data_IF_111872131120
#
_entry.id   IF_111872131120
#
_cell.length_a   1.000
_cell.length_b   1.000
_cell.length_c   1.000
_cell.angle_alpha   90.00
_cell.angle_beta   90.00
_cell.angle_gamma   90.00
#
_symmetry.space_group_name_H-M   'P 1'
#
loop_
_entity.id
_entity.type
_entity.pdbx_description
1 polymer ?
#
# COMPACT_ATOMS: atom_id res chain seq x y z
N UNK A 1 -1.40 19.87 9.90
CA UNK A 1 -1.75 21.29 10.45
C UNK A 1 -0.72 22.19 10.73
N UNK A 2 -0.69 23.48 10.47
CA UNK A 2 0.58 24.61 10.51
C UNK A 2 0.96 24.81 11.58
N UNK A 3 1.90 24.56 12.31
CA UNK A 3 2.41 24.82 14.05
C UNK A 3 3.28 26.73 13.38
N UNK A 4 2.37 27.64 13.77
CA UNK A 4 3.64 28.87 13.48
C UNK A 4 4.08 29.48 14.96
N UNK A 5 4.95 29.12 14.57
CA UNK A 5 6.60 29.92 16.26
C UNK A 5 6.84 30.76 15.85
N UNK A 6 6.33 32.33 16.79
CA UNK A 6 6.56 33.65 16.65
C UNK A 6 7.87 33.39 17.36
N UNK A 7 9.21 34.05 16.77
CA UNK A 7 10.31 34.67 17.52
C UNK A 7 10.46 35.97 17.22
N UNK A 8 10.61 36.74 19.01
CA UNK A 8 10.31 38.25 18.91
C UNK A 8 12.06 38.45 18.34
N UNK A 9 12.39 39.11 17.50
CA UNK A 9 13.75 39.60 17.89
C UNK A 9 13.77 41.06 18.62
N UNK A 10 14.63 41.29 19.63
CA UNK A 10 14.99 42.52 20.48
C UNK A 10 14.59 43.97 19.58
N UNK A 11 13.88 44.75 19.54
CA UNK A 11 14.05 45.96 19.27
C UNK A 11 15.03 46.46 18.69
N UNK A 12 15.59 46.88 17.71
CA UNK A 12 16.85 47.86 16.95
C UNK A 12 16.45 49.25 17.21
N UNK A 13 17.03 50.51 17.86
CA UNK A 13 16.76 51.80 18.19
C UNK A 13 17.51 52.43 17.20
N UNK A 14 17.22 52.81 16.08
CA UNK A 14 17.66 54.13 15.13
C UNK A 14 17.36 55.18 15.81
N UNK A 15 18.90 56.22 16.50
CA UNK A 15 18.20 57.87 16.82
C UNK A 15 18.79 58.19 15.99
N UNK A 16 18.03 59.26 15.00
CA UNK A 16 18.71 60.03 14.24
C UNK A 16 18.39 61.51 14.71
N UNK A 17 19.39 62.25 14.46
CA UNK A 17 19.76 63.49 15.23
C UNK A 17 19.85 64.50 14.35
N UNK A 18 18.53 65.54 14.07
CA UNK A 18 18.83 66.54 13.48
C UNK A 18 18.97 67.66 14.14
N UNK A 19 20.46 68.01 13.73
CA UNK A 19 19.91 69.93 14.51
C UNK A 19 19.75 71.17 13.37
N UNK A 20 18.67 72.13 14.35
CA UNK A 20 18.25 73.54 13.84
C UNK A 20 18.70 73.92 14.54
N UNK A 21 19.34 75.38 14.06
CA UNK A 21 19.73 76.31 14.63
C UNK A 21 18.53 76.67 15.89
N UNK A 22 18.77 77.34 17.25
CA UNK A 22 18.73 77.10 17.82
C UNK A 22 17.85 77.61 19.23
N UNK A 23 16.78 77.08 19.12
CA UNK A 23 16.04 76.71 19.95
C UNK A 23 15.41 75.48 20.37
N UNK A 24 15.68 74.79 19.95
CA UNK A 24 14.85 72.88 20.58
C UNK A 24 15.36 72.05 19.77
N UNK A 25 15.86 71.12 20.49
CA UNK A 25 16.09 69.66 20.31
C UNK A 25 15.25 68.73 20.32
N UNK A 26 14.29 68.22 19.61
CA UNK A 26 13.53 67.52 19.61
C UNK A 26 13.98 66.19 18.45
N UNK A 27 14.30 65.55 19.84
CA UNK A 27 14.62 64.24 19.89
C UNK A 27 13.55 63.17 19.47
N UNK A 28 13.15 62.84 18.03
CA UNK A 28 11.68 61.24 18.22
C UNK A 28 12.94 60.10 18.00
N UNK A 29 12.35 59.17 18.78
CA UNK A 29 13.11 57.66 18.81
C UNK A 29 11.80 57.14 17.80
N UNK A 30 12.17 56.93 16.43
CA UNK A 30 11.26 55.63 16.18
C UNK A 30 11.67 54.53 16.16
N UNK A 31 10.80 53.44 17.17
CA UNK A 31 11.05 52.15 17.25
C UNK A 31 10.81 51.60 16.28
N UNK A 32 11.24 50.26 15.59
CA UNK A 32 11.01 49.65 14.11
C UNK A 32 10.82 48.38 15.28
N UNK A 33 9.91 47.37 15.57
CA UNK A 33 9.83 46.15 15.82
C UNK A 33 9.46 45.39 14.23
N UNK A 34 10.53 44.87 14.26
CA UNK A 34 10.33 43.92 12.63
C UNK A 34 10.01 42.59 13.34
N UNK A 35 8.69 41.96 13.42
CA UNK A 35 8.25 40.29 13.46
C UNK A 35 8.77 39.51 12.45
N UNK A 36 9.57 39.10 12.53
CA UNK A 36 9.88 37.58 11.02
C UNK A 36 8.82 36.55 11.84
N UNK A 37 7.85 36.13 11.28
CA UNK A 37 7.26 35.08 11.05
C UNK A 37 7.96 33.76 10.36
N UNK A 38 8.69 33.32 11.24
CA UNK A 38 8.89 31.72 10.15
C UNK A 38 8.05 30.84 10.43
N UNK A 39 7.61 30.66 9.13
CA UNK A 39 6.69 29.68 9.06
C UNK A 39 8.04 28.48 8.99
N UNK A 40 7.26 27.32 10.22
CA UNK A 40 7.33 26.04 9.69
C UNK A 40 7.29 25.55 8.63
N UNK A 41 8.06 24.22 7.66
CA UNK A 41 7.46 23.37 6.67
C UNK A 41 6.37 22.95 7.54
N UNK A 42 5.56 22.78 6.70
CA UNK A 42 4.50 21.93 7.17
C UNK A 42 4.84 20.54 7.85
N UNK A 43 4.35 19.46 8.86
CA UNK A 43 4.87 18.42 8.96
C UNK A 43 4.48 17.26 8.68
N UNK A 44 5.27 16.37 7.61
CA UNK A 44 5.08 15.14 6.74
C UNK A 44 3.61 14.86 7.24
N UNK A 45 2.74 14.28 5.94
CA UNK A 45 1.88 13.23 6.21
C UNK A 45 1.77 11.85 6.35
N UNK A 46 1.47 11.44 7.44
CA UNK A 46 1.55 10.24 7.91
C UNK A 46 0.17 9.54 7.05
N UNK A 47 0.64 8.41 6.69
CA UNK A 47 -0.63 7.07 6.06
C UNK A 47 -1.12 6.01 6.98
N UNK A 48 0.19 5.81 7.55
CA UNK A 48 0.09 4.67 8.40
C UNK A 48 -1.40 4.39 9.18
N UNK A 49 -2.28 5.82 9.50
CA UNK A 49 -3.85 5.19 9.83
C UNK A 49 -4.76 5.41 8.70
N UNK A 50 -6.09 4.67 8.95
CA UNK A 50 -7.02 4.18 7.91
C UNK A 50 -7.09 6.02 7.52
N UNK A 51 -7.63 6.51 5.92
CA UNK A 51 -7.68 7.39 5.77
C UNK A 51 -9.56 7.93 5.89
N UNK A 52 -9.58 8.88 5.28
CA UNK A 52 -10.97 9.47 5.63
C UNK A 52 -12.53 8.80 5.04
N UNK A 53 -12.31 7.67 4.46
CA UNK A 53 -13.36 6.91 3.87
C UNK A 53 -13.66 5.51 4.80
N UNK A 54 -14.84 5.42 4.49
CA UNK A 54 -14.76 3.99 4.85
C UNK A 54 -14.90 3.14 3.50
N UNK A 55 -15.23 2.32 3.92
CA UNK A 55 -14.79 1.16 2.73
C UNK A 55 -15.89 0.29 2.26
N UNK A 56 -16.22 0.30 1.02
CA UNK A 56 -16.82 -0.44 0.57
C UNK A 56 -16.39 -2.01 -0.57
N UNK A 57 -17.29 -2.99 -0.45
CA UNK A 57 -16.43 -3.96 -1.04
C UNK A 57 -17.25 -4.96 -1.84
N UNK A 58 -16.74 -5.26 -3.67
CA UNK A 58 -18.07 -5.96 -4.75
C UNK A 58 -17.20 -6.69 -4.84
N UNK A 59 -17.73 -8.41 -5.48
CA UNK A 59 -17.37 -8.76 -6.13
C UNK A 59 -17.39 -8.68 -7.71
N UNK A 60 -16.38 -8.78 -8.53
CA UNK A 60 -16.50 -9.03 -9.45
C UNK A 60 -16.42 -10.69 -10.73
N UNK A 61 -17.22 -10.68 -11.62
CA UNK A 61 -17.06 -12.41 -11.89
C UNK A 61 -16.73 -11.91 -13.85
N UNK A 62 -15.28 -12.25 -13.45
CA UNK A 62 -15.09 -12.25 -15.09
C UNK A 62 -15.10 -13.52 -16.14
N UNK A 63 -16.10 -14.52 -15.74
CA UNK A 63 -16.87 -15.57 -15.95
C UNK A 63 -15.64 -16.99 -15.77
N UNK A 64 -14.54 -16.52 -15.83
CA UNK A 64 -13.57 -17.99 -15.09
C UNK A 64 -13.16 -17.68 -13.81
N UNK A 65 -12.68 -16.57 -13.23
CA UNK A 65 -12.08 -16.06 -12.24
C UNK A 65 -12.95 -14.89 -11.44
N UNK A 66 -12.78 -14.50 -10.09
CA UNK A 66 -13.64 -13.53 -9.32
C UNK A 66 -12.38 -12.53 -9.33
N UNK A 67 -12.80 -11.16 -8.85
CA UNK A 67 -11.84 -10.19 -8.63
C UNK A 67 -12.83 -9.15 -7.85
N UNK A 68 -12.24 -9.18 -6.61
CA UNK A 68 -12.49 -8.80 -5.65
C UNK A 68 -12.11 -7.17 -5.45
N UNK A 69 -13.04 -5.90 -4.95
CA UNK A 69 -13.07 -4.72 -5.84
C UNK A 69 -13.53 -4.00 -4.31
N UNK A 70 -12.43 -3.48 -3.82
CA UNK A 70 -12.41 -2.06 -2.36
C UNK A 70 -12.65 -0.62 -3.26
N UNK A 71 -13.35 -0.37 -2.62
CA UNK A 71 -13.60 0.87 -3.07
C UNK A 71 -13.87 2.22 -1.49
N UNK A 72 -13.79 3.73 -2.38
CA UNK A 72 -14.38 4.40 -1.34
C UNK A 72 -15.75 4.88 -0.61
N UNK A 73 -16.69 4.93 0.49
CA UNK A 73 -17.53 5.06 0.82
C UNK A 73 -17.96 6.12 1.24
N UNK A 74 -18.38 6.88 1.74
CA UNK A 74 -18.72 8.09 2.68
C UNK A 74 -18.41 8.21 4.18
N UNK A 75 -18.02 9.06 4.74
CA UNK A 75 -17.33 7.98 6.21
C UNK A 75 -19.19 8.50 7.05
N UNK A 76 -19.02 7.44 7.77
CA UNK A 76 -20.27 7.38 8.69
C UNK A 76 -21.59 6.98 7.77
N UNK A 77 -21.64 6.54 6.37
CA UNK A 77 -22.20 6.60 6.13
C UNK A 77 -23.51 5.15 5.34
N UNK A 78 -22.26 4.30 5.62
CA UNK A 78 -22.62 2.55 5.65
C UNK A 78 -23.32 2.21 6.95
N UNK A 79 -24.27 1.60 7.08
CA UNK A 79 -25.17 0.88 7.57
C UNK A 79 -25.30 -1.08 7.84
N UNK A 80 -25.04 -1.31 9.14
CA UNK A 80 -25.36 -2.71 9.07
C UNK A 80 -23.29 -3.11 9.15
N UNK A 81 -23.59 -4.34 9.41
CA UNK A 81 -21.76 -5.02 9.83
C UNK A 81 -21.02 -5.10 8.96
N UNK A 82 -19.67 -4.48 8.93
CA UNK A 82 -18.78 -5.21 8.01
C UNK A 82 -19.07 -6.54 7.59
N UNK A 83 -18.57 -6.71 6.32
CA UNK A 83 -18.12 -7.85 5.58
C UNK A 83 -17.39 -9.05 6.03
N UNK A 84 -17.28 -9.91 6.24
CA UNK A 84 -16.90 -10.97 6.79
C UNK A 84 -15.97 -11.87 5.95
N UNK A 85 -14.74 -12.18 5.71
CA UNK A 85 -14.64 -13.52 4.61
C UNK A 85 -14.46 -14.72 5.61
N UNK A 86 -15.37 -15.55 4.88
CA UNK A 86 -15.11 -16.87 5.36
C UNK A 86 -14.76 -18.06 4.66
N UNK A 87 -13.52 -18.54 5.14
CA UNK A 87 -12.50 -19.26 4.48
C UNK A 87 -13.00 -20.48 3.66
N UNK A 88 -14.44 -20.67 4.23
CA UNK A 88 -15.02 -21.54 3.12
C UNK A 88 -15.42 -21.37 2.11
N UNK A 89 -15.52 -20.10 1.62
CA UNK A 89 -15.89 -19.56 0.73
C UNK A 89 -15.06 -19.72 -0.42
N UNK A 90 -13.48 -19.36 -0.25
CA UNK A 90 -12.42 -19.41 -0.89
C UNK A 90 -11.27 -20.71 -0.85
N UNK A 91 -11.52 -21.40 -0.29
CA UNK A 91 -11.23 -22.86 0.62
C UNK A 91 -11.79 -23.72 -0.04
N UNK A 92 -11.43 -25.04 -0.28
CA UNK A 92 -12.24 -26.64 -0.63
C UNK A 92 -12.45 -26.80 0.75
N UNK A 93 -13.85 -27.41 1.24
CA UNK A 93 -13.56 -28.34 2.48
C UNK A 93 -12.59 -29.17 2.80
N UNK A 94 -12.16 -29.93 2.32
CA UNK A 94 -11.31 -30.79 2.33
C UNK A 94 -9.21 -30.04 2.91
N UNK A 95 -9.34 -28.90 2.70
CA UNK A 95 -8.60 -28.32 3.46
C UNK A 95 -8.94 -27.54 4.75
N UNK A 96 -10.06 -26.97 5.04
CA UNK A 96 -10.32 -26.48 6.00
C UNK A 96 -10.68 -27.24 7.16
N UNK A 97 -10.27 -28.83 7.00
CA UNK A 97 -10.30 -29.73 8.00
C UNK A 97 -8.97 -30.44 8.37
N UNK A 98 -8.16 -29.25 7.60
CA UNK A 98 -6.45 -29.52 7.53
C UNK A 98 -6.11 -28.41 8.47
N UNK A 99 -6.32 -27.34 8.54
CA UNK A 99 -5.93 -25.96 8.56
C UNK A 99 -5.88 -25.83 10.02
N UNK A 100 -5.02 -24.60 10.36
CA UNK A 100 -5.43 -24.23 11.89
C UNK A 100 -6.32 -23.49 12.12
N UNK A 101 -6.93 -23.56 13.08
CA UNK A 101 -8.04 -22.96 13.80
C UNK A 101 -8.09 -21.46 13.61
N UNK A 102 -6.55 -20.41 13.81
CA UNK A 102 -6.68 -19.62 13.43
C UNK A 102 -6.98 -18.89 12.03
N UNK A 103 -6.86 -19.90 10.87
CA UNK A 103 -7.28 -19.99 9.48
C UNK A 103 -8.23 -19.95 9.24
N UNK A 104 -8.94 -21.20 10.00
CA UNK A 104 -10.63 -21.52 9.72
C UNK A 104 -11.80 -20.61 10.78
N UNK A 105 -11.39 -19.54 10.95
CA UNK A 105 -12.23 -18.49 11.79
C UNK A 105 -12.61 -17.57 10.69
N UNK A 106 -13.89 -17.34 10.42
CA UNK A 106 -13.91 -15.86 9.88
C UNK A 106 -13.14 -14.30 10.12
N UNK A 107 -12.73 -13.95 9.44
CA UNK A 107 -12.05 -12.66 9.79
C UNK A 107 -13.10 -11.16 9.31
N UNK A 108 -13.02 -10.03 9.81
CA UNK A 108 -13.50 -8.63 9.94
C UNK A 108 -12.48 -8.39 8.43
N UNK A 109 -13.55 -7.37 7.31
CA UNK A 109 -12.54 -7.01 6.40
C UNK A 109 -12.47 -5.54 6.55
N UNK A 110 -13.22 -5.08 7.68
CA UNK A 110 -13.33 -3.65 7.78
C UNK A 110 -14.14 -2.66 6.70
N UNK A 111 -14.90 -3.24 5.92
CA UNK A 111 -15.27 -3.13 4.42
C UNK A 111 -17.14 -3.47 4.17
N UNK A 112 -17.47 -2.68 4.02
CA UNK A 112 -19.02 -2.79 3.36
C UNK A 112 -19.46 -3.52 2.67
N UNK A 113 -20.27 -4.53 2.14
CA UNK A 113 -20.67 -5.99 1.12
C UNK A 113 -21.67 -4.76 0.46
N UNK A 114 -21.16 -4.36 -0.88
CA UNK A 114 -21.94 -3.71 -1.47
C UNK A 114 -22.92 -2.28 -1.26
N UNK A 115 -22.08 -1.47 -0.36
CA UNK A 115 -22.39 -0.17 -0.17
C UNK A 115 -22.12 0.50 -0.55
N UNK A 116 -23.21 1.85 -0.60
CA UNK A 116 -22.82 2.84 -1.88
C UNK A 116 -22.00 3.86 -2.02
N UNK A 117 -21.32 3.90 -3.32
CA UNK A 117 -20.02 4.44 -3.19
C UNK A 117 -19.95 6.06 -2.92
N UNK A 118 -18.47 6.39 -2.49
CA UNK A 118 -18.50 8.18 -2.28
C UNK A 118 -18.48 8.54 -3.90
N UNK A 119 -18.38 9.98 -3.88
CA UNK A 119 -18.46 10.43 -5.37
C UNK A 119 -16.86 10.41 -5.56
N UNK A 120 -16.52 9.86 -6.71
CA UNK A 120 -15.82 9.55 -7.21
C UNK A 120 -15.19 10.89 -8.10
N UNK A 121 -14.59 10.60 -9.10
CA UNK A 121 -13.85 9.46 -10.07
C UNK A 121 -12.44 9.10 -8.75
N UNK A 122 -12.28 7.81 -8.31
CA UNK A 122 -10.55 7.09 -8.05
C UNK A 122 -9.83 6.14 -8.53
N UNK A 123 -8.60 6.62 -8.41
CA UNK A 123 -7.56 5.87 -9.11
C UNK A 123 -7.42 4.16 -8.71
N UNK A 124 -7.09 3.70 -9.90
CA UNK A 124 -6.91 2.23 -9.90
C UNK A 124 -5.88 1.84 -9.01
N UNK A 125 -5.65 0.56 -8.22
CA UNK A 125 -4.83 -0.08 -7.93
C UNK A 125 -5.32 -1.53 -7.88
N UNK A 126 -4.53 -2.32 -8.75
CA UNK A 126 -4.41 -3.55 -8.70
C UNK A 126 -3.63 -4.83 -8.08
N UNK A 127 -4.04 -5.18 -7.20
CA UNK A 127 -3.35 -6.36 -6.04
C UNK A 127 -3.24 -7.25 -6.80
N UNK A 128 -2.08 -8.06 -7.04
CA UNK A 128 -1.13 -9.40 -7.73
C UNK A 128 -0.90 -10.19 -6.58
N UNK A 129 -1.81 -11.32 -6.10
CA UNK A 129 -0.79 -11.86 -4.88
C UNK A 129 0.20 -13.14 -5.52
N UNK A 130 0.90 -13.80 -4.46
CA UNK A 130 1.68 -14.65 -4.91
C UNK A 130 1.21 -16.03 -5.00
N UNK A 131 2.07 -16.97 -4.78
CA UNK A 131 1.93 -18.07 -4.92
C UNK A 131 1.37 -18.84 -3.88
N UNK A 132 0.08 -19.55 -4.24
CA UNK A 132 -0.58 -19.68 -2.93
C UNK A 132 -1.78 -19.04 -2.36
N UNK A 133 -1.27 -17.72 -2.95
CA UNK A 133 -2.36 -17.04 -2.28
C UNK A 133 -4.14 -17.15 -3.35
N UNK A 134 -4.72 -15.79 -3.04
CA UNK A 134 -5.81 -15.84 -3.52
C UNK A 134 -6.20 -14.24 -3.75
N UNK A 135 -7.58 -13.79 -4.01
CA UNK A 135 -8.00 -12.53 -4.12
C UNK A 135 -8.27 -12.00 -3.00
N UNK A 136 -8.09 -12.55 -1.63
CA UNK A 136 -9.04 -11.72 -0.33
C UNK A 136 -7.25 -11.93 0.55
N UNK A 137 -6.53 -12.60 -0.11
CA UNK A 137 -5.02 -12.29 0.70
C UNK A 137 -4.20 -11.25 1.18
N UNK A 138 -4.57 -10.22 0.88
CA UNK A 138 -4.62 -8.75 1.37
C UNK A 138 -5.44 -7.78 1.56
N UNK A 139 -6.82 -8.22 2.32
CA UNK A 139 -7.99 -7.30 2.90
C UNK A 139 -7.48 -6.32 3.29
N UNK A 140 -7.35 -6.58 4.45
CA UNK A 140 -6.47 -5.41 5.75
C UNK A 140 -5.84 -3.97 4.63
N UNK A 141 -4.75 -4.79 3.62
CA UNK A 141 -4.14 -3.44 2.77
C UNK A 141 -5.01 -3.06 1.48
N UNK A 142 -5.94 -3.91 0.99
CA UNK A 142 -6.63 -3.18 0.02
C UNK A 142 -8.04 -2.21 1.15
N UNK A 143 -8.50 -2.65 1.80
CA UNK A 143 -9.00 -1.70 2.75
C UNK A 143 -8.50 -0.76 3.42
N UNK A 144 -7.18 -0.49 3.73
CA UNK A 144 -6.43 0.72 4.05
C UNK A 144 -6.21 1.75 3.03
N UNK A 145 -6.26 0.97 1.31
CA UNK A 145 -5.86 1.98 0.51
C UNK A 145 -7.06 2.58 -0.17
N UNK A 146 -8.20 1.70 0.32
CA UNK A 146 -9.75 2.13 -0.33
C UNK A 146 -9.62 3.10 0.92
N UNK A 147 -9.59 3.29 1.96
CA UNK A 147 -9.50 4.12 2.96
C UNK A 147 -9.41 5.47 2.20
N UNK A 148 -8.35 5.73 1.75
CA UNK A 148 -7.10 6.77 1.34
C UNK A 148 -7.64 7.41 -0.12
N UNK A 149 -9.07 6.58 -0.81
CA UNK A 149 -9.54 7.56 -2.10
C UNK A 149 -8.66 6.35 -2.89
N UNK A 150 -8.71 5.16 -2.78
CA UNK A 150 -8.30 3.93 -4.11
C UNK A 150 -9.42 2.93 -4.51
N UNK A 151 -9.58 2.96 -5.83
CA UNK A 151 -10.58 1.42 -6.05
C UNK A 151 -9.28 0.68 -6.32
N UNK A 152 -9.55 -0.59 -4.95
CA UNK A 152 -8.56 -1.49 -5.05
C UNK A 152 -8.91 -2.83 -5.92
N UNK A 153 -8.33 -3.41 -6.66
CA UNK A 153 -9.17 -4.69 -7.24
C UNK A 153 -8.23 -5.74 -7.73
N UNK A 154 -8.24 -6.90 -6.47
CA UNK A 154 -7.27 -8.08 -6.31
C UNK A 154 -8.16 -9.23 -7.04
N UNK A 155 -7.43 -9.82 -8.01
CA UNK A 155 -7.67 -11.01 -9.00
C UNK A 155 -7.46 -12.32 -8.63
N UNK A 156 -8.41 -13.51 -8.32
CA UNK A 156 -7.42 -15.13 -8.67
C UNK A 156 -6.72 -15.24 -9.42
N UNK A 157 -5.53 -15.24 -9.34
CA UNK A 157 -4.73 -16.34 -9.99
C UNK A 157 -4.98 -17.21 -10.16
N UNK A 158 -6.06 -18.21 -10.82
CA UNK A 158 -6.16 -19.62 -10.66
C UNK A 158 -5.13 -20.19 -11.02
N UNK A 159 -3.85 -20.10 -11.73
CA UNK A 159 -2.49 -20.89 -12.36
C UNK A 159 -1.85 -21.27 -11.17
N UNK A 160 -1.96 -20.02 -10.61
CA UNK A 160 -0.86 -20.11 -9.25
C UNK A 160 -1.89 -20.19 -7.55
N UNK A 161 -3.31 -20.02 -7.68
CA UNK A 161 -3.39 -19.78 -6.15
C UNK A 161 -3.23 -20.69 -5.68
N UNK A 162 -3.99 -20.51 -4.25
CA UNK A 162 -3.63 -22.25 -3.11
C UNK A 162 -4.32 -23.01 -3.42
N UNK A 163 -5.65 -23.35 -4.19
CA UNK A 163 -6.03 -24.76 -5.20
C UNK A 163 -5.23 -25.42 -6.04
N UNK A 164 -4.69 -24.05 -7.01
CA UNK A 164 -3.51 -24.69 -7.49
C UNK A 164 -2.69 -25.92 -7.24
N UNK A 165 -1.92 -24.69 -6.33
CA UNK A 165 -0.73 -25.33 -5.61
C UNK A 165 -1.18 -26.76 -4.87
N UNK A 166 -2.05 -26.75 -3.53
CA UNK A 166 -2.82 -27.59 -3.15
C UNK A 166 -2.61 -28.95 -3.71
N UNK A 167 -4.07 -29.03 -4.92
CA UNK A 167 -3.74 -29.80 -5.77
C UNK A 167 -2.95 -30.38 -6.89
N UNK A 168 -1.73 -30.00 -6.60
CA UNK A 168 -0.62 -30.24 -7.87
C UNK A 168 -1.40 -29.68 -9.21
N UNK A 169 -1.56 -28.71 -9.19
CA UNK A 169 -2.31 -28.15 -10.52
C UNK A 169 -1.78 -26.90 -10.99
N UNK A 170 -0.65 -26.49 -10.82
CA UNK A 170 0.18 -25.26 -10.90
C UNK A 170 0.61 -25.23 -12.44
N UNK A 171 -0.13 -24.20 -13.73
CA UNK A 171 0.19 -24.22 -14.90
C UNK A 171 1.21 -22.96 -14.91
N UNK A 172 2.32 -22.96 -15.89
CA UNK A 172 2.44 -21.45 -16.62
C UNK A 172 1.26 -21.08 -17.15
N UNK A 173 1.01 -19.77 -17.17
CA UNK A 173 0.89 -19.23 -17.98
C UNK A 173 0.78 -17.82 -17.91
N UNK A 174 2.54 -17.32 -19.01
CA UNK A 174 3.14 -16.09 -19.02
C UNK A 174 1.90 -15.09 -19.58
N UNK A 175 1.99 -13.85 -18.88
CA UNK A 175 1.32 -12.98 -19.67
C UNK A 175 -0.43 -13.29 -19.07
N UNK A 176 -0.61 -14.16 -18.51
CA UNK A 176 -2.04 -14.17 -18.14
C UNK A 176 -2.75 -13.11 -17.09
N UNK A 177 -1.55 -12.34 -16.21
CA UNK A 177 -2.39 -11.70 -15.46
C UNK A 177 -1.97 -10.49 -16.16
N UNK A 178 -1.56 -9.46 -17.12
CA UNK A 178 -2.15 -8.87 -17.73
C UNK A 178 -3.41 -8.51 -18.33
N UNK A 179 -3.38 -9.68 -19.62
CA UNK A 179 -5.14 -10.21 -19.78
C UNK A 179 -5.91 -10.15 -19.02
N UNK A 180 -5.77 -10.36 -17.84
CA UNK A 180 -6.60 -10.41 -16.19
C UNK A 180 -6.68 -8.72 -15.79
N UNK A 181 -6.09 -8.02 -15.99
CA UNK A 181 -5.84 -6.37 -15.40
C UNK A 181 -6.51 -5.65 -17.07
N UNK A 182 -6.28 -6.32 -18.20
CA UNK A 182 -6.95 -5.63 -18.94
C UNK A 182 -8.60 -5.97 -19.08
N UNK A 183 -9.04 -7.40 -18.60
CA UNK A 183 -10.22 -7.58 -18.80
C UNK A 183 -11.30 -6.77 -17.41
N UNK A 184 -10.14 -7.18 -16.62
CA UNK A 184 -10.92 -6.15 -15.15
C UNK A 184 -10.94 -4.62 -15.53
N UNK A 185 -10.03 -3.94 -16.48
CA UNK A 185 -9.93 -2.76 -16.35
C UNK A 185 -11.30 -2.54 -17.77
N UNK A 186 -11.45 -2.86 -18.53
CA UNK A 186 -12.82 -3.14 -19.48
C UNK A 186 -14.45 -3.23 -18.58
N UNK A 187 -14.10 -4.23 -17.50
CA UNK A 187 -15.39 -3.79 -16.63
C UNK A 187 -15.49 -3.00 -15.71
N UNK A 188 -14.10 -2.34 -15.39
CA UNK A 188 -14.26 -0.63 -14.18
C UNK A 188 -15.01 0.24 -15.20
N UNK A 189 -14.23 0.01 -16.48
CA UNK A 189 -14.98 1.29 -17.32
C UNK A 189 -16.38 1.10 -17.96
N UNK A 190 -16.74 0.22 -17.91
CA UNK A 190 -18.15 -0.21 -18.17
C UNK A 190 -19.23 0.02 -17.49
N UNK A 191 -18.99 -0.28 -15.95
CA UNK A 191 -19.30 -0.10 -14.79
C UNK A 191 -19.37 1.49 -14.56
N UNK A 192 -17.91 1.92 -14.29
CA UNK A 192 -18.46 3.34 -13.74
C UNK A 192 -19.02 4.37 -15.12
N UNK A 193 -19.14 3.63 -16.50
CA UNK A 193 -20.29 4.52 -16.84
C UNK A 193 -21.45 3.96 -17.21
N UNK A 194 -22.06 2.97 -16.62
CA UNK A 194 -23.37 3.02 -16.44
C UNK A 194 -24.44 3.31 -14.44
N UNK A 195 -25.12 4.97 -15.35
CA UNK A 195 -25.64 5.50 -14.29
C UNK A 195 -26.64 4.58 -13.21
N UNK A 196 -26.72 3.17 -13.56
CA UNK A 196 -27.00 2.53 -12.41
C UNK A 196 -26.33 1.32 -11.61
N UNK A 197 -25.25 1.58 -12.07
CA UNK A 197 -24.14 0.54 -11.60
C UNK A 197 -23.64 1.26 -10.09
N UNK A 198 -23.49 0.14 -8.80
CA UNK A 198 -23.03 0.63 -7.62
C UNK A 198 -21.79 1.66 -8.04
N UNK A 199 -20.82 1.92 -8.89
CA UNK A 199 -19.50 1.91 -9.32
C UNK A 199 -20.02 3.12 -10.49
N UNK A 200 -20.43 3.75 -10.46
CA UNK A 200 -21.00 4.56 -11.48
C UNK A 200 -20.22 6.04 -10.98
N UNK A 201 -19.71 6.58 -11.75
CA UNK A 201 -19.03 7.56 -12.04
C UNK A 201 -17.47 7.78 -10.36
N UNK A 202 -17.54 6.19 -10.24
CA UNK A 202 -16.39 6.20 -9.22
C UNK A 202 -14.98 5.87 -9.23
N UNK A 203 -15.04 4.98 -10.54
CA UNK A 203 -13.49 4.57 -10.88
C UNK A 203 -13.12 5.54 -11.86
N UNK A 204 -11.56 6.05 -11.53
CA UNK A 204 -10.62 6.66 -12.59
C UNK A 204 -9.69 5.65 -13.75
N UNK A 205 -10.17 5.19 -14.35
CA UNK A 205 -9.30 4.48 -15.42
C UNK A 205 -7.64 4.68 -15.96
N UNK A 206 -7.70 6.17 -15.83
CA UNK A 206 -6.90 7.04 -16.42
C UNK A 206 -5.75 6.88 -15.69
N UNK A 207 -5.67 6.79 -13.93
CA UNK A 207 -4.69 6.58 -13.49
C UNK A 207 -4.98 4.87 -12.67
N UNK A 208 -3.45 4.40 -12.97
CA UNK A 208 -3.53 2.63 -12.73
C UNK A 208 -2.64 2.57 -12.03
N UNK A 209 -1.95 1.49 -10.91
CA UNK A 209 -0.64 1.20 -10.61
C UNK A 209 -1.07 -0.50 -10.35
N UNK A 210 -0.10 -1.50 -10.25
CA UNK A 210 0.04 -2.68 -9.58
C UNK A 210 1.18 -2.59 -8.66
N UNK A 211 0.50 -3.13 -7.57
CA UNK A 211 1.20 -4.38 -6.61
C UNK A 211 1.01 -5.41 -6.66
N UNK A 212 2.08 -5.64 -6.65
CA UNK A 212 2.02 -7.55 -6.08
C UNK A 212 3.39 -7.88 -5.38
N UNK A 213 2.54 -8.72 -4.33
CA UNK A 213 3.43 -9.43 -3.29
C UNK A 213 4.21 -10.82 -4.17
N UNK A 214 5.45 -11.04 -4.28
CA UNK A 214 6.46 -12.50 -4.79
C UNK A 214 6.04 -12.70 -6.29
N UNK A 215 5.38 -13.96 -6.54
CA UNK A 215 4.87 -13.87 -7.83
C UNK A 215 4.50 -12.70 -8.64
N UNK A 216 2.93 -11.97 -7.46
CA UNK A 216 2.33 -10.93 -8.11
C UNK A 216 3.51 -9.94 -8.39
N UNK A 217 4.89 -9.45 -7.81
CA UNK A 217 5.70 -8.84 -8.56
C UNK A 217 5.84 -8.97 -9.62
N UNK A 218 5.95 -9.93 -10.25
CA UNK A 218 6.13 -10.56 -11.32
C UNK A 218 5.60 -9.95 -12.04
N UNK A 219 4.13 -10.22 -12.07
CA UNK A 219 2.74 -9.59 -12.83
C UNK A 219 2.86 -8.16 -12.88
N UNK A 220 3.64 -7.78 -11.90
CA UNK A 220 3.65 -5.93 -11.60
C UNK A 220 4.86 -5.48 -12.60
N UNK A 221 5.67 -6.42 -12.84
CA UNK A 221 6.93 -6.20 -13.78
C UNK A 221 6.68 -6.68 -15.18
N UNK A 222 5.48 -7.57 -15.53
CA UNK A 222 5.26 -7.77 -17.10
C UNK A 222 4.09 -6.86 -16.93
N UNK A 223 3.36 -5.81 -16.36
CA UNK A 223 2.59 -4.76 -16.66
C UNK A 223 3.49 -3.34 -16.87
N UNK A 224 4.73 -4.00 -16.30
CA UNK A 224 5.53 -2.40 -16.16
C UNK A 224 5.36 -1.53 -17.72
N UNK A 225 5.64 -2.20 -18.89
CA UNK A 225 5.73 -1.45 -20.40
C UNK A 225 4.07 -1.30 -20.49
N UNK A 226 2.88 -1.39 -20.10
CA UNK A 226 1.75 -1.65 -20.61
C UNK A 226 1.20 0.10 -20.63
N UNK A 227 0.94 0.58 -21.75
CA UNK A 227 0.11 1.89 -21.85
C UNK A 227 -0.48 2.82 -20.70
N UNK A 228 -1.17 2.00 -20.04
CA UNK A 228 -2.20 2.08 -18.97
C UNK A 228 -1.59 2.20 -17.35
N UNK A 229 -0.34 2.04 -17.38
CA UNK A 229 0.31 1.48 -15.85
C UNK A 229 1.18 2.80 -15.54
N UNK A 230 0.86 3.53 -14.97
CA UNK A 230 1.66 4.88 -13.92
C UNK A 230 1.99 4.93 -12.41
N UNK A 231 1.95 3.54 -12.27
CA UNK A 231 2.73 3.45 -10.91
C UNK A 231 3.11 1.74 -10.51
N UNK A 232 4.18 1.39 -10.28
CA UNK A 232 3.89 -0.52 -9.51
C UNK A 232 4.48 -0.37 -8.13
N UNK A 233 4.46 -1.00 -7.71
CA UNK A 233 4.92 -1.46 -5.93
C UNK A 233 5.08 -3.37 -6.02
N UNK A 234 6.15 -3.25 -5.66
CA UNK A 234 6.69 -4.50 -6.00
C UNK A 234 7.22 -5.19 -4.29
N UNK A 235 6.56 -5.79 -3.70
CA UNK A 235 6.53 -6.63 -2.26
C UNK A 235 7.48 -7.97 -2.86
N UNK A 236 8.75 -7.97 -2.08
CA UNK A 236 9.24 -9.59 -1.43
C UNK A 236 9.45 -9.99 -3.15
N UNK A 237 9.61 -9.43 -3.95
CA UNK A 237 9.87 -9.77 -5.45
C UNK A 237 11.23 -8.99 -6.62
N UNK A 238 11.41 -9.95 -7.10
CA UNK A 238 12.72 -9.94 -7.69
C UNK A 238 12.71 -9.36 -9.18
N UNK A 239 13.43 -9.04 -10.24
CA UNK A 239 13.32 -8.06 -11.29
C UNK A 239 12.98 -9.08 -12.53
N UNK A 240 11.82 -10.86 -12.05
CA UNK A 240 11.32 -11.60 -13.29
C UNK A 240 10.34 -10.73 -14.08
N UNK A 241 10.22 -11.06 -15.39
CA UNK A 241 9.34 -10.55 -16.41
C UNK A 241 9.50 -9.31 -16.63
N UNK A 242 10.37 -8.45 -15.72
CA UNK A 242 10.72 -6.54 -16.30
C UNK A 242 11.22 -6.58 -17.47
N UNK A 243 10.64 -5.88 -18.20
CA UNK A 243 11.06 -4.93 -19.32
C UNK A 243 11.51 -3.74 -18.98
N UNK A 244 12.27 -3.13 -19.89
CA UNK A 244 12.91 -1.49 -19.59
C UNK A 244 11.58 -0.54 -20.14
N UNK A 245 11.36 0.01 -18.57
CA UNK A 245 10.29 1.22 -18.07
C UNK A 245 11.04 2.10 -17.73
N UNK A 246 10.30 2.98 -17.72
CA UNK A 246 10.49 4.93 -17.18
C UNK A 246 9.54 5.19 -15.76
N UNK A 247 8.34 4.01 -15.71
CA UNK A 247 7.07 3.48 -14.68
C UNK A 247 8.11 3.91 -13.36
N UNK A 248 7.40 4.50 -12.58
CA UNK A 248 7.87 4.97 -10.93
C UNK A 248 7.43 3.79 -10.25
N UNK A 249 8.79 2.99 -9.51
CA UNK A 249 8.95 1.87 -8.63
C UNK A 249 9.24 2.30 -7.05
N UNK A 250 8.29 1.70 -5.99
CA UNK A 250 8.23 1.12 -4.49
C UNK A 250 8.68 -0.13 -4.07
N UNK A 251 9.91 -0.65 -4.56
CA UNK A 251 10.39 -2.23 -3.80
C UNK A 251 10.75 -2.17 -2.69
N UNK A 252 9.73 -3.16 -2.04
CA UNK A 252 9.90 -3.05 -0.25
C UNK A 252 10.24 -4.65 -0.17
N UNK A 253 11.14 -5.07 0.38
CA UNK A 253 11.53 -6.37 0.91
C UNK A 253 11.89 -6.61 2.45
N UNK A 254 12.17 -7.71 2.91
CA UNK A 254 11.86 -8.34 4.50
C UNK A 254 13.64 -8.65 4.39
N UNK A 255 14.20 -8.08 5.50
CA UNK A 255 15.53 -7.95 5.70
C UNK A 255 16.15 -9.68 5.70
N UNK A 256 14.68 -10.53 6.49
CA UNK A 256 15.27 -11.99 6.46
C UNK A 256 14.11 -13.21 5.34
N UNK A 257 13.77 -11.98 4.50
CA UNK A 257 13.32 -13.03 3.30
C UNK A 257 14.10 -14.43 2.93
N UNK A 258 13.78 -15.14 3.06
CA UNK A 258 14.33 -16.62 2.73
C UNK A 258 13.80 -17.39 1.37
N UNK A 259 12.75 -16.84 0.68
CA UNK A 259 12.07 -16.92 -0.52
C UNK A 259 12.15 -16.09 -1.34
N UNK A 260 12.45 -15.09 -1.55
CA UNK A 260 13.17 -14.00 -2.32
C UNK A 260 13.85 -13.59 -1.59
N UNK A 261 15.34 -13.59 -1.55
CA UNK A 261 16.18 -12.59 -0.78
C UNK A 261 16.59 -11.34 -1.26
N UNK A 262 16.62 -10.40 0.10
CA UNK A 262 16.54 -9.05 -0.27
C UNK A 262 17.46 -8.69 -1.21
N UNK A 263 18.48 -9.31 -1.62
CA UNK A 263 19.61 -9.11 -2.86
C UNK A 263 18.78 -9.18 -4.15
N UNK A 264 17.82 -10.36 -4.09
CA UNK A 264 17.05 -10.48 -5.00
C UNK A 264 16.00 -9.25 -5.53
N UNK A 265 15.43 -8.73 -4.73
CA UNK A 265 14.35 -7.34 -4.51
C UNK A 265 15.59 -6.38 -5.02
N UNK A 266 16.74 -6.38 -4.17
CA UNK A 266 17.71 -4.92 -4.76
C UNK A 266 18.07 -4.95 -6.22
N UNK A 267 18.16 -6.22 -6.67
CA UNK A 267 18.28 -6.30 -8.57
C UNK A 267 17.36 -6.30 -9.10
N UNK A 268 16.23 -5.98 -8.61
CA UNK A 268 15.07 -5.20 -9.53
C UNK A 268 15.20 -3.66 -9.27
N UNK A 269 15.33 -3.46 -7.93
CA UNK A 269 15.88 -2.18 -7.80
C UNK A 269 16.87 -1.54 -8.92
N UNK A 270 18.34 -2.11 -9.37
CA UNK A 270 19.25 -1.65 -9.74
C UNK A 270 19.41 -1.74 -11.02
N UNK A 271 18.45 -2.30 -11.63
CA UNK A 271 18.04 -2.32 -13.23
C UNK A 271 16.74 -1.43 -13.74
N UNK A 272 15.75 -1.21 -12.60
CA UNK A 272 15.17 0.01 -12.93
C UNK A 272 15.41 1.03 -13.58
N UNK A 273 14.79 2.18 -14.41
CA UNK A 273 15.31 3.35 -15.04
C UNK A 273 14.23 4.71 -14.36
N UNK A 274 13.40 3.88 -14.11
CA UNK A 274 12.21 5.47 -13.92
C UNK A 274 12.70 5.75 -12.64
N UNK A 275 11.93 6.54 -11.74
CA UNK A 275 11.74 7.27 -10.52
C UNK A 275 11.47 5.56 -9.35
N UNK A 276 12.47 5.63 -8.59
CA UNK A 276 12.31 4.25 -7.79
C UNK A 276 12.73 4.75 -6.57
N UNK A 277 11.82 3.84 -5.42
CA UNK A 277 12.20 3.48 -3.90
C UNK A 277 12.59 1.95 -3.87
N UNK A 278 13.23 2.52 -2.77
CA UNK A 278 13.98 0.98 -2.18
C UNK A 278 13.60 0.69 -0.96
N UNK A 279 13.26 -0.40 -0.11
CA UNK A 279 12.60 0.12 1.40
C UNK A 279 12.83 -1.62 1.86
N UNK A 280 13.56 -1.50 2.79
CA UNK A 280 13.87 -2.84 3.38
C UNK A 280 13.72 -2.83 5.04
N UNK A 281 12.95 -3.68 4.81
CA UNK A 281 12.33 -3.70 6.94
C UNK A 281 13.20 -4.98 7.58
N UNK A 282 13.92 -3.92 8.77
CA UNK A 282 14.62 -5.22 9.58
C UNK A 282 13.45 -6.04 9.81
N UNK A 283 14.19 -6.97 10.02
CA UNK A 283 13.39 -8.62 10.65
C UNK A 283 12.14 -9.16 10.04
N UNK A 284 11.65 -8.46 8.78
CA UNK A 284 10.72 -9.43 8.38
C UNK A 284 11.39 -10.77 7.19
N UNK A 285 10.33 -11.02 7.34
CA UNK A 285 10.06 -12.46 6.21
C UNK A 285 9.39 -12.30 5.11
N UNK A 286 8.76 -13.15 4.35
CA UNK A 286 8.60 -13.34 2.75
C UNK A 286 7.36 -12.82 2.93
N UNK A 287 6.62 -13.09 4.18
CA UNK A 287 4.77 -13.16 4.60
C UNK A 287 4.67 -12.10 4.96
N UNK A 288 5.23 -11.29 5.75
CA UNK A 288 5.12 -10.56 6.74
C UNK A 288 4.09 -9.38 6.10
N UNK A 289 4.32 -9.34 5.26
CA UNK A 289 3.56 -8.59 4.05
C UNK A 289 2.29 -9.28 3.82
N UNK A 290 1.32 -10.11 4.39
CA UNK A 290 0.31 -10.94 4.29
C UNK A 290 -1.03 -10.52 5.32
N UNK A 291 -2.24 -10.69 4.72
CA UNK A 291 -2.78 -11.06 6.41
C UNK A 291 -2.87 -12.14 6.98
N UNK A 292 -2.75 -13.04 6.35
CA UNK A 292 -2.60 -14.72 6.94
C UNK A 292 -1.17 -14.53 8.20
N UNK A 293 -0.29 -13.60 8.05
CA UNK A 293 1.11 -13.74 8.80
C UNK A 293 0.81 -13.37 10.56
N UNK A 294 0.14 -11.90 10.27
CA UNK A 294 -0.62 -11.34 12.16
C UNK A 294 -1.29 -12.66 12.28
N UNK A 295 -2.12 -13.19 11.67
CA UNK A 295 -3.04 -14.62 12.31
C UNK A 295 -2.06 -15.53 12.78
N UNK A 296 -0.87 -16.35 12.17
CA UNK A 296 -0.34 -17.47 12.35
C UNK A 296 0.98 -16.71 13.49
N UNK A 297 1.35 -15.67 13.42
CA UNK A 297 2.47 -14.92 14.39
C UNK A 297 1.19 -14.88 15.94
N UNK A 298 0.16 -13.89 16.01
CA UNK A 298 -0.20 -14.17 16.98
C UNK A 298 -1.05 -15.54 17.83
N UNK A 299 -1.23 -16.62 17.03
CA UNK A 299 -1.48 -18.26 17.29
C UNK A 299 -0.57 -18.77 17.91
N UNK A 300 0.26 -18.98 16.85
CA UNK A 300 1.74 -19.66 17.16
C UNK A 300 1.54 -20.87 16.57
N UNK A 301 0.19 -21.21 15.51
CA UNK A 301 0.06 -22.56 14.71
C UNK A 301 0.61 -22.36 13.59
N UNK A 302 2.10 -21.81 13.61
CA UNK A 302 2.37 -22.00 11.63
C UNK A 302 3.14 -23.46 12.33
N UNK A 303 3.35 -24.22 12.85
CA UNK A 303 3.91 -25.66 12.83
C UNK A 303 2.98 -26.89 12.66
N UNK A 304 1.71 -26.16 12.59
CA UNK A 304 0.33 -26.93 12.23
C UNK A 304 0.36 -27.35 11.22
N UNK A 305 0.77 -26.64 10.18
CA UNK A 305 0.79 -26.66 8.88
C UNK A 305 2.04 -27.62 8.10
N UNK A 306 2.67 -27.91 9.06
CA UNK A 306 3.98 -28.81 8.81
C UNK A 306 2.98 -30.05 8.36
N UNK A 307 2.37 -31.03 8.77
CA UNK A 307 1.54 -32.45 8.53
C UNK A 307 0.71 -31.83 7.29
N UNK A 308 0.08 -30.23 7.08
CA UNK A 308 -0.25 -30.39 6.05
C UNK A 308 0.27 -30.41 4.65
N UNK A 309 1.64 -29.64 4.72
CA UNK A 309 2.22 -28.91 3.57
C UNK A 309 4.03 -29.45 3.40
N UNK A 310 4.03 -30.58 4.73
CA UNK A 310 5.34 -30.70 4.93
C UNK A 310 6.47 -29.03 5.43
N UNK A 311 7.55 -30.27 6.25
CA UNK A 311 8.44 -29.14 6.59
C UNK A 311 8.95 -27.78 5.45
N UNK A 312 9.43 -28.20 4.53
CA UNK A 312 9.95 -27.09 3.74
C UNK A 312 9.17 -25.98 3.42
N UNK A 313 7.65 -26.63 2.73
CA UNK A 313 6.67 -25.87 2.51
C UNK A 313 6.22 -24.62 3.71
N UNK A 314 5.87 -25.51 5.26
CA UNK A 314 6.35 -24.51 6.47
C UNK A 314 7.02 -23.43 6.82
N UNK A 315 8.16 -23.63 6.42
CA UNK A 315 9.30 -23.23 6.62
C UNK A 315 9.25 -21.42 5.67
N UNK A 316 8.33 -22.38 4.62
CA UNK A 316 8.57 -20.89 3.85
C UNK A 316 7.22 -20.38 3.72
N UNK A 317 6.46 -20.95 4.46
CA UNK A 317 4.52 -20.45 4.49
C UNK A 317 5.27 -19.55 5.46
N UNK A 318 5.23 -19.89 6.54
CA UNK A 318 5.65 -19.11 7.91
C UNK A 318 6.81 -18.07 8.08
N UNK A 319 7.49 -18.15 6.75
CA UNK A 319 8.54 -16.93 6.73
C UNK A 319 7.95 -15.81 6.86
N UNK A 320 8.44 -15.20 8.37
CA UNK A 320 7.98 -13.40 8.67
C UNK A 320 6.65 -13.44 9.53
N UNK A 321 6.36 -15.13 9.62
CA UNK A 321 4.94 -15.31 10.52
C UNK A 321 5.22 -15.50 12.21
N UNK A 322 6.42 -16.00 12.51
CA UNK A 322 6.59 -16.55 14.19
C UNK A 322 7.69 -15.74 14.83
N UNK A 323 6.98 -15.34 16.14
CA UNK A 323 7.93 -14.57 17.26
C UNK A 323 9.47 -14.25 16.80
N UNK A 324 9.96 -14.93 15.93
CA UNK A 324 11.65 -14.67 15.54
C UNK A 324 11.74 -13.80 15.05
N UNK A 325 10.36 -12.86 14.28
CA UNK A 325 10.44 -11.85 13.51
C UNK A 325 9.87 -10.78 13.87
N UNK A 326 10.34 -9.79 13.17
CA UNK A 326 9.09 -8.05 13.72
C UNK A 326 7.49 -8.79 13.92
N UNK A 327 7.28 -7.92 14.59
CA UNK A 327 5.74 -8.21 14.29
C UNK A 327 4.74 -7.34 13.11
N UNK A 328 4.55 -8.42 12.08
CA UNK A 328 3.95 -8.12 11.09
C UNK A 328 2.91 -7.22 11.22
N UNK A 329 2.05 -6.82 11.92
CA UNK A 329 1.16 -5.45 12.00
C UNK A 329 1.61 -4.59 11.82
N UNK A 330 3.01 -4.31 12.27
CA UNK A 330 4.12 -3.13 12.38
C UNK A 330 4.79 -3.01 11.28
N UNK A 331 4.80 -4.16 10.21
CA UNK A 331 5.70 -4.20 8.63
C UNK A 331 4.34 -3.67 7.82
N UNK A 332 3.21 -4.24 8.32
CA UNK A 332 1.85 -3.12 7.64
C UNK A 332 2.07 -2.06 7.66
N UNK A 333 1.69 -1.45 8.70
CA UNK A 333 1.82 0.08 9.21
C UNK A 333 2.59 0.87 8.59
N UNK A 334 3.96 0.23 8.68
CA UNK A 334 4.77 0.89 7.10
C UNK A 334 5.24 0.59 5.90
N UNK A 335 4.24 -0.52 5.70
CA UNK A 335 4.19 -0.30 3.89
C UNK A 335 2.68 0.05 3.92
N UNK A 336 1.90 -0.10 4.21
CA UNK A 336 0.63 0.96 3.84
C UNK A 336 0.94 2.69 3.94
N UNK A 337 1.31 3.29 4.85
CA UNK A 337 2.32 4.28 5.35
C UNK A 337 2.76 4.60 3.66
N UNK A 338 4.12 3.77 3.19
CA UNK A 338 5.18 4.15 2.42
C UNK A 338 4.48 3.90 1.04
N UNK A 339 3.52 2.72 0.46
CA UNK A 339 2.47 3.18 -0.41
C UNK A 339 1.77 4.03 -1.18
N UNK A 340 0.93 4.22 0.26
CA UNK A 340 0.19 5.30 -0.01
C UNK A 340 0.37 6.55 -0.62
N UNK A 341 1.46 6.83 0.34
CA UNK A 341 2.73 8.56 -0.03
C UNK A 341 2.67 7.93 -1.37
N UNK A 342 3.30 6.94 -1.50
CA UNK A 342 4.29 7.11 -3.23
C UNK A 342 3.14 7.00 -4.40
N UNK A 343 1.92 6.61 -4.16
CA UNK A 343 0.82 6.41 -5.03
C UNK A 343 -0.13 8.14 -5.12
N UNK A 344 0.16 8.75 -3.62
CA UNK A 344 -0.23 9.83 -3.87
C UNK A 344 0.40 11.18 -4.73
N UNK A 345 2.02 10.19 -4.74
CA UNK A 345 2.64 11.41 -4.90
C UNK A 345 3.13 11.30 -6.77
N UNK A 346 3.14 10.24 -6.37
CA UNK A 346 2.89 9.76 -8.42
C UNK A 346 2.10 10.36 -9.16
N UNK A 347 0.44 9.63 -8.61
CA UNK A 347 -0.52 9.96 -9.03
C UNK A 347 -0.37 11.43 -9.18
N UNK A 348 -0.16 12.17 -9.22
CA UNK A 348 0.04 14.09 -8.59
C UNK A 348 -1.00 14.58 -8.13
N UNK A 349 -1.55 13.32 -7.11
CA UNK A 349 -2.81 13.83 -6.28
C UNK A 349 -2.52 15.11 -4.85
N UNK A 350 -1.65 14.84 -4.63
CA UNK A 350 -0.76 15.94 -3.42
C UNK A 350 0.50 15.90 -3.84
N UNK A 351 1.49 16.82 -3.19
CA UNK A 351 2.83 16.94 -2.92
C UNK A 351 3.14 16.37 -1.62
N UNK A 352 3.15 14.79 -1.75
CA UNK A 352 3.60 14.20 -0.69
C UNK A 352 5.33 13.31 0.04
N UNK A 353 6.23 14.23 -1.00
CA UNK A 353 7.66 13.62 -1.18
C UNK A 353 8.48 13.60 -0.22
N UNK A 354 8.08 14.20 0.83
CA UNK A 354 8.74 14.42 2.25
C UNK A 354 8.30 13.34 3.20
N UNK A 355 6.80 12.82 2.57
CA UNK A 355 6.55 11.52 3.89
C UNK A 355 7.16 10.37 3.00
N UNK A 356 7.93 10.16 2.06
CA UNK A 356 8.35 9.30 1.40
C UNK A 356 10.06 9.21 2.36
N UNK A 357 10.28 10.21 2.91
CA UNK A 357 12.14 10.59 3.40
C UNK A 357 12.03 9.01 4.51
N UNK A 358 13.32 8.57 4.57
CA UNK A 358 13.87 7.93 5.51
C UNK A 358 13.08 8.22 7.00
N UNK A 359 13.68 9.07 7.07
CA UNK A 359 13.18 9.85 8.77
C UNK A 359 11.72 9.71 8.83
N UNK A 360 11.01 9.89 7.66
CA UNK A 360 9.29 9.50 8.24
C UNK A 360 9.00 8.10 8.56
N UNK A 361 10.03 7.04 7.42
CA UNK A 361 9.42 6.14 7.12
C UNK A 361 10.01 4.87 8.44
N UNK A 362 11.39 5.67 9.38
CA UNK A 362 11.89 5.08 10.08
C UNK A 362 11.08 5.56 12.02
N UNK A 363 9.84 6.72 11.45
CA UNK A 363 9.11 6.93 12.78
C UNK A 363 7.62 5.99 12.89
N UNK A 364 7.47 5.17 11.77
CA UNK A 364 6.21 4.50 11.52
C UNK A 364 6.58 3.20 12.43
N UNK A 365 5.59 3.69 13.64
CA UNK A 365 5.15 2.09 14.37
C UNK A 365 6.75 1.36 14.79
N UNK A 366 6.52 0.32 14.77
CA UNK A 366 8.00 -0.64 15.18
C UNK A 366 8.90 -1.57 14.73
N UNK A 367 7.80 -1.11 13.44
CA UNK A 367 9.15 -1.94 12.03
C UNK A 367 9.77 -0.70 11.46
N UNK A 368 11.41 -1.10 11.45
CA UNK A 368 12.15 0.11 11.14
C UNK A 368 12.72 -0.39 9.95
N UNK A 369 13.66 0.49 8.75
CA UNK A 369 14.36 0.58 7.63
C UNK A 369 15.33 -0.32 8.24
N UNK A 370 15.99 -1.46 7.51
CA UNK A 370 17.39 -1.78 7.63
C UNK A 370 18.14 -1.31 6.50
N UNK A 371 17.40 -0.44 5.21
CA UNK A 371 18.03 -0.26 4.12
C UNK A 371 16.76 0.74 3.30
N UNK A 372 17.30 1.70 2.96
CA UNK A 372 16.68 2.88 2.24
C UNK A 372 17.50 3.37 0.92
N UNK A 373 16.82 3.30 0.01
CA UNK A 373 17.46 4.24 -1.04
C UNK A 373 16.28 4.63 -1.96
N UNK A 374 16.50 6.16 -2.50
CA UNK A 374 15.66 6.87 -3.34
C UNK A 374 16.17 7.01 -4.58
N UNK A 375 15.85 7.42 -5.75
CA UNK A 375 16.33 8.10 -7.31
C UNK A 375 15.35 8.40 -8.18
N UNK A 376 15.53 9.65 -8.15
CA UNK A 376 14.63 10.72 -9.17
C UNK A 376 13.24 10.67 -8.28
N UNK A 377 13.42 10.42 -7.08
CA UNK A 377 11.72 10.19 -6.84
C UNK A 377 11.24 11.76 -6.00
#
# INVERSE_FOLDING_TARGET
>A
TTTTTTTTVAPTTTTTTTTVAPTTTTTTTTTTTTTTTTTLPPEPEVFAESGAHDVGVTTIDLGDRLVEVWYPIGAGTAEGPTALVEPAEVLPEFLLELLPASLTEPFDTGAYRDAGAAEGPFPVVFYSHGFGGYRLVATTYATHLASHGFVVAAIDHLERGLVAQVSGQLVAAPGQEVIDFNRTIDILEARTSDAEDLLAGVVDTTLIAVIGHSAGGGAANQAASEPWMDAAVSIASGAGGLEATDTPYLVLAGERDIVVSPAGSYGLYEVLTGPRIYLEIAEAGHNSFTDVCPLLYESGEAAELEALIGAEQTTRAADGCTKEFVDPSAVQDLVEHATVAFLVHHFGIADVADSLGEDVLSAIGAAVPSRFESDGS
#
